data_IF_285093885933
#
_entry.id   IF_285093885933
#
_cell.length_a   1.000
_cell.length_b   1.000
_cell.length_c   1.000
_cell.angle_alpha   90.00
_cell.angle_beta   90.00
_cell.angle_gamma   90.00
#
_symmetry.space_group_name_H-M   'P 1'
#
loop_
_entity.id
_entity.type
_entity.pdbx_description
1 polymer ?
#
# COMPACT_ATOMS: atom_id res chain seq x y z
N UNK A 1 -17.35 -11.36 -7.82
CA UNK A 1 -16.23 -12.14 -7.58
C UNK A 1 -15.18 -11.04 -7.97
N UNK A 2 -14.48 -9.82 -6.87
CA UNK A 2 -14.47 -10.94 -5.37
C UNK A 2 -15.44 -9.78 -4.61
N UNK A 3 -15.79 -10.80 -3.35
CA UNK A 3 -16.90 -9.32 -2.35
C UNK A 3 -15.31 -8.70 -1.76
N UNK A 4 -15.50 -6.83 -2.08
CA UNK A 4 -15.22 -6.13 -0.99
C UNK A 4 -14.88 -6.85 0.37
N UNK A 5 -14.84 -7.34 1.01
CA UNK A 5 -14.52 -8.05 2.41
C UNK A 5 -15.65 -6.35 2.76
N UNK A 6 -16.69 -7.10 3.47
CA UNK A 6 -17.70 -5.99 4.35
C UNK A 6 -16.95 -5.68 5.71
N UNK A 7 -16.69 -6.61 5.94
CA UNK A 7 -15.10 -6.23 7.38
C UNK A 7 -14.46 -4.92 7.27
N UNK A 8 -14.29 -4.59 6.07
CA UNK A 8 -12.69 -3.65 6.24
C UNK A 8 -13.39 -2.36 5.98
N UNK A 9 -15.36 -2.17 6.21
CA UNK A 9 -16.06 -0.71 5.82
C UNK A 9 -16.15 -0.44 7.29
N UNK A 10 -16.23 -1.41 8.48
CA UNK A 10 -16.37 -1.19 9.44
C UNK A 10 -15.49 -1.09 10.61
N UNK A 11 -14.41 -1.25 10.14
CA UNK A 11 -13.33 -1.27 11.30
C UNK A 11 -12.18 -0.28 10.49
N UNK A 12 -12.61 0.31 9.26
CA UNK A 12 -10.70 0.77 8.32
C UNK A 12 -10.39 -0.06 8.07
N UNK A 13 -9.17 0.61 6.84
CA UNK A 13 -8.12 -0.32 6.40
C UNK A 13 -6.56 0.71 6.50
N UNK A 14 -5.72 -0.18 6.34
CA UNK A 14 -4.73 0.83 6.02
C UNK A 14 -4.18 0.82 4.56
N UNK A 15 -3.74 2.25 4.27
CA UNK A 15 -3.46 2.85 3.54
C UNK A 15 -2.24 2.87 3.05
N UNK A 16 -1.28 2.43 1.98
CA UNK A 16 0.14 2.44 1.52
C UNK A 16 0.62 3.46 1.21
N UNK A 17 1.23 4.80 2.08
CA UNK A 17 1.31 6.07 1.21
C UNK A 17 2.75 6.07 0.54
N UNK A 18 2.95 4.71 -0.32
CA UNK A 18 4.13 4.71 -1.18
C UNK A 18 3.81 5.38 -2.43
N UNK A 19 2.96 5.86 -2.98
CA UNK A 19 2.86 6.81 -4.16
C UNK A 19 3.68 8.22 -3.66
N UNK A 20 3.07 8.71 -2.41
CA UNK A 20 3.23 9.95 -1.60
C UNK A 20 4.98 10.15 -1.20
N UNK A 21 5.58 8.86 -1.34
CA UNK A 21 6.54 8.63 -0.44
C UNK A 21 7.77 8.43 -1.65
N UNK A 22 7.31 7.73 -3.04
CA UNK A 22 7.86 8.17 -4.58
C UNK A 22 7.83 9.21 -5.00
N UNK A 23 6.96 10.34 -4.57
CA UNK A 23 7.06 11.61 -5.39
C UNK A 23 7.83 12.41 -4.50
N UNK A 24 7.76 12.51 -3.24
CA UNK A 24 8.68 13.40 -2.54
C UNK A 24 9.64 13.16 -2.82
N UNK A 25 10.69 12.25 -3.17
CA UNK A 25 11.96 11.25 -3.65
C UNK A 25 12.93 11.22 -4.74
N UNK A 26 11.42 11.21 -5.75
CA UNK A 26 11.22 12.29 -7.25
C UNK A 26 11.92 10.19 -7.95
N UNK A 27 11.03 9.29 -7.32
CA UNK A 27 11.62 7.56 -7.83
C UNK A 27 10.69 7.59 -8.76
N UNK A 28 10.10 6.91 -9.91
CA UNK A 28 9.37 6.57 -10.52
C UNK A 28 8.85 4.90 -9.99
N UNK A 29 7.55 4.76 -10.62
CA UNK A 29 6.80 3.72 -9.99
C UNK A 29 7.84 2.23 -10.87
N UNK A 30 8.44 2.63 -11.98
CA UNK A 30 8.67 1.87 -12.85
C UNK A 30 10.57 1.42 -12.15
N UNK A 31 11.06 2.47 -11.84
CA UNK A 31 12.41 2.07 -11.17
C UNK A 31 12.29 1.51 -10.01
N UNK A 32 11.36 1.61 -8.89
CA UNK A 32 10.92 0.42 -7.98
C UNK A 32 10.63 -0.77 -8.44
N UNK A 33 9.53 -0.87 -9.18
CA UNK A 33 9.26 -2.28 -9.79
C UNK A 33 10.67 -3.08 -10.48
N UNK A 34 11.03 -2.43 -11.39
CA UNK A 34 12.58 -2.71 -11.58
C UNK A 34 13.48 -3.18 -10.05
N UNK A 35 13.70 -2.20 -9.53
CA UNK A 35 14.32 -2.62 -8.10
C UNK A 35 13.92 -3.64 -7.57
N UNK A 36 13.05 -3.84 -7.69
CA UNK A 36 12.74 -5.09 -6.48
C UNK A 36 11.83 -6.36 -7.13
N UNK A 37 12.19 -6.08 -8.22
CA UNK A 37 11.56 -7.88 -9.11
C UNK A 37 10.41 -7.73 -8.91
N UNK A 38 9.44 -6.86 -8.85
CA UNK A 38 8.05 -7.19 -8.55
C UNK A 38 7.06 -6.59 -9.57
N UNK A 39 5.85 -7.43 -10.05
CA UNK A 39 5.45 -6.97 -11.41
C UNK A 39 4.42 -5.84 -11.48
N UNK A 40 4.66 -5.05 -11.66
CA UNK A 40 3.86 -3.82 -12.12
C UNK A 40 2.42 -3.53 -11.64
N UNK A 41 1.81 -4.35 -12.22
CA UNK A 41 0.44 -5.07 -11.82
C UNK A 41 0.24 -5.20 -10.75
N UNK A 42 1.25 -5.96 -10.03
CA UNK A 42 0.83 -6.83 -8.53
C UNK A 42 1.13 -5.00 -7.10
N UNK A 43 2.01 -4.23 -7.78
CA UNK A 43 3.29 -3.18 -7.34
C UNK A 43 1.86 -2.34 -7.20
N UNK A 44 0.24 -1.83 -8.64
CA UNK A 44 -0.25 -1.42 -9.26
C UNK A 44 -1.39 -1.83 -7.77
N UNK A 45 -1.41 -2.92 -7.01
CA UNK A 45 -2.45 -3.07 -6.11
C UNK A 45 -2.32 -2.50 -4.57
N UNK A 46 -1.22 -2.63 -4.48
CA UNK A 46 -0.80 -2.24 -3.36
C UNK A 46 -0.41 -0.65 -3.30
N UNK A 47 -0.79 -0.09 -4.23
CA UNK A 47 -0.89 1.40 -4.18
C UNK A 47 -2.26 1.80 -4.49
N UNK A 48 -3.35 0.89 -4.89
CA UNK A 48 -4.80 1.21 -4.81
C UNK A 48 -5.65 0.53 -3.93
N UNK A 49 -5.00 -0.03 -2.48
CA UNK A 49 -5.56 -0.69 -1.78
C UNK A 49 -6.58 -2.06 -2.10
N UNK A 50 -5.95 -2.69 -3.16
CA UNK A 50 -6.83 -3.82 -3.58
C UNK A 50 -5.79 -5.19 -3.13
N UNK A 51 -5.37 -4.70 -2.50
CA UNK A 51 -5.01 -5.94 -1.67
C UNK A 51 -5.35 -6.52 -0.62
N UNK A 52 -5.78 -8.13 -0.59
CA UNK A 52 -6.45 -8.21 0.61
C UNK A 52 -5.90 -9.04 1.71
N UNK A 53 -4.22 -9.01 1.30
CA UNK A 53 -3.54 -9.47 2.51
C UNK A 53 -2.43 -8.76 2.29
N UNK A 54 -1.50 -8.41 3.60
CA UNK A 54 -0.46 -7.56 3.68
C UNK A 54 0.70 -8.81 3.79
N UNK A 55 2.01 -8.61 2.67
CA UNK A 55 2.70 -9.65 2.68
C UNK A 55 4.13 -8.86 3.31
N UNK A 56 4.29 -9.34 4.72
CA UNK A 56 5.28 -8.29 5.44
C UNK A 56 6.61 -8.48 4.75
N UNK A 57 6.95 -9.32 4.34
CA UNK A 57 8.46 -9.51 3.54
C UNK A 57 8.35 -8.35 2.30
N UNK A 58 7.09 -8.24 1.87
CA UNK A 58 7.48 -6.84 0.61
C UNK A 58 7.31 -5.72 1.35
N UNK A 59 6.59 -5.51 2.71
CA UNK A 59 6.65 -4.56 3.59
C UNK A 59 8.04 -3.94 3.77
N UNK A 60 8.85 -5.02 4.77
CA UNK A 60 10.24 -4.57 4.93
C UNK A 60 11.01 -4.55 4.02
N UNK A 61 10.89 -5.14 2.50
CA UNK A 61 11.66 -4.23 1.77
C UNK A 61 11.79 -3.40 1.15
N UNK A 62 10.33 -2.43 1.12
CA UNK A 62 9.90 -1.09 1.05
C UNK A 62 10.06 -0.30 1.84
N UNK A 63 10.55 -0.61 3.55
CA UNK A 63 10.74 0.07 4.51
C UNK A 63 12.10 0.41 4.22
N UNK A 64 13.21 -0.93 3.41
CA UNK A 64 14.51 -0.68 3.47
C UNK A 64 14.81 -0.01 2.67
N UNK A 65 13.87 -0.11 1.56
CA UNK A 65 14.05 0.62 -0.47
C UNK A 65 14.25 2.00 -0.04
N UNK A 66 12.77 2.30 0.69
CA UNK A 66 12.54 3.59 0.76
C UNK A 66 13.44 4.21 1.79
N UNK A 67 13.95 3.65 3.03
CA UNK A 67 15.05 4.22 3.99
C UNK A 67 13.67 4.74 5.08
N UNK A 68 12.14 4.14 5.11
CA UNK A 68 11.66 4.60 6.25
C UNK A 68 10.96 3.22 7.21
N UNK A 69 10.07 4.12 8.35
CA UNK A 69 9.42 2.99 9.07
C UNK A 69 8.26 2.39 8.61
N UNK A 70 7.07 1.18 9.19
CA UNK A 70 6.47 1.33 8.96
C UNK A 70 5.08 2.38 9.44
N UNK A 71 5.51 3.31 10.61
CA UNK A 71 4.75 4.33 10.74
C UNK A 71 4.30 4.82 9.55
N UNK A 72 5.21 5.09 9.07
CA UNK A 72 5.57 6.58 7.72
C UNK A 72 5.14 6.02 6.45
N UNK A 73 5.48 4.09 6.23
CA UNK A 73 4.83 3.93 4.85
C UNK A 73 3.33 3.71 5.14
N UNK A 74 2.40 3.24 6.31
CA UNK A 74 1.17 3.32 6.07
C UNK A 74 0.40 4.06 7.27
N UNK A 75 -0.90 4.20 6.57
CA UNK A 75 -1.67 5.15 7.14
C UNK A 75 -2.88 4.78 7.28
N UNK A 76 -3.62 5.04 8.77
CA UNK A 76 -4.66 4.26 8.96
C UNK A 76 -6.29 5.28 8.39
N UNK A 77 -6.91 4.48 7.52
CA UNK A 77 -8.15 5.44 7.14
C UNK A 77 -9.45 4.74 8.08
N UNK A 78 -9.91 5.52 8.71
CA UNK A 78 -10.60 4.92 9.46
C UNK A 78 -12.60 4.69 8.70
N UNK A 79 -13.66 3.85 9.47
CA UNK A 79 -14.98 3.72 8.36
C UNK A 79 -15.24 4.83 8.00
N UNK A 80 -15.75 5.09 6.82
CA UNK A 80 -16.43 6.44 6.67
C UNK A 80 -18.07 6.18 7.58
N UNK A 81 -18.22 7.35 8.38
CA UNK A 81 -19.48 7.07 8.95
C UNK A 81 -21.11 7.19 7.97
N UNK A 82 -20.82 7.00 6.83
CA UNK A 82 -22.46 6.99 6.15
C UNK A 82 -22.58 5.76 5.50
N UNK A 83 -22.46 4.57 6.00
CA UNK A 83 -23.03 3.62 5.87
C UNK A 83 -24.29 2.95 7.32
N UNK A 84 -24.74 4.12 7.42
CA UNK A 84 -26.16 3.67 8.56
C UNK A 84 -27.85 3.99 7.57
#
# INVERSE_FOLDING_TARGET
>A
MQNTNEYVTDLGHLHLRIEEILDERGISKNKLCKDMDIPRTNFNRYCQDKQTRWDLKFLCKLCLYLNVDLGELTEYIPPSPASK
#
